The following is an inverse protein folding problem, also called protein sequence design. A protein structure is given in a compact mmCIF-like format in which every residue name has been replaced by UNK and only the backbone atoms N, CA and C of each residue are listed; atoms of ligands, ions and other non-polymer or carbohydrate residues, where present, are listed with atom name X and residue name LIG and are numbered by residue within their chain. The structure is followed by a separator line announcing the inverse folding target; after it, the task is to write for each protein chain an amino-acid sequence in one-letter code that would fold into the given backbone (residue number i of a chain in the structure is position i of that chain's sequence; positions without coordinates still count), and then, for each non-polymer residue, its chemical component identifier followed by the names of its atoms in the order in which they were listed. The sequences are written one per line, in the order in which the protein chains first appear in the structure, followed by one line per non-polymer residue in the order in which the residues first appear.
data_IF_225295248300
#
_entry.id   IF_225295248300
#
_cell.length_a   1.000
_cell.length_b   1.000
_cell.length_c   1.000
_cell.angle_alpha   90.00
_cell.angle_beta   90.00
_cell.angle_gamma   90.00
#
_symmetry.space_group_name_H-M   'P 1'
#
loop_
_entity.id
_entity.type
_entity.pdbx_description
1 polymer ?
#
# COMPACT_ATOMS: atom_id res chain seq x y z
N UNK A 1 -3.08 8.09 -8.40
CA UNK A 1 -2.13 7.80 -8.16
C UNK A 1 -2.68 6.70 -7.44
N UNK A 2 -2.09 5.57 -7.11
CA UNK A 2 -2.30 4.48 -5.91
C UNK A 2 -2.26 5.02 -4.44
N UNK A 3 -3.28 4.06 -3.78
CA UNK A 3 -3.49 4.14 -2.51
C UNK A 3 -2.13 3.87 -1.57
N UNK A 4 -1.40 2.84 -2.11
CA UNK A 4 -0.12 2.75 -1.45
C UNK A 4 1.07 3.63 -2.24
N UNK A 5 1.08 4.36 -2.94
CA UNK A 5 2.22 4.95 -3.91
C UNK A 5 1.82 6.74 -3.09
N UNK A 6 0.35 6.91 -2.44
CA UNK A 6 0.31 7.84 -1.58
C UNK A 6 0.42 7.85 -0.12
N UNK A 7 0.72 6.46 0.16
CA UNK A 7 1.58 6.64 1.85
C UNK A 7 2.97 5.97 1.93
N UNK A 8 3.37 6.05 0.58
CA UNK A 8 4.73 5.72 0.53
C UNK A 8 5.17 7.38 0.22
N UNK A 9 4.52 8.00 -0.41
CA UNK A 9 5.07 9.53 -0.70
C UNK A 9 4.87 10.00 0.65
N UNK A 10 3.84 9.77 1.24
CA UNK A 10 3.66 10.71 2.78
C UNK A 10 4.74 9.94 3.32
N UNK A 11 5.03 8.93 3.77
CA UNK A 11 6.50 8.15 4.30
C UNK A 11 7.73 9.27 4.30
N UNK A 12 8.16 9.22 2.99
CA UNK A 12 9.56 9.82 2.15
C UNK A 12 8.94 11.51 2.82
N UNK A 13 7.98 11.94 2.58
CA UNK A 13 7.84 13.62 3.50
C UNK A 13 7.83 13.57 4.62
N UNK A 14 7.85 12.67 5.23
CA UNK A 14 8.03 12.72 7.22
C UNK A 14 9.14 12.57 7.28
N UNK A 15 10.26 11.70 6.55
CA UNK A 15 11.29 11.15 6.80
C UNK A 15 12.17 13.10 6.18
N UNK A 16 12.21 13.26 4.94
CA UNK A 16 12.59 14.56 4.46
C UNK A 16 12.46 15.72 6.09
N UNK A 17 10.99 15.73 6.27
CA UNK A 17 10.98 16.85 7.59
C UNK A 17 11.60 16.99 8.74
N UNK A 18 11.61 15.45 8.80
CA UNK A 18 12.47 15.06 10.09
C UNK A 18 13.93 15.30 10.25
N UNK A 19 14.52 15.12 8.87
CA UNK A 19 15.96 15.96 8.40
C UNK A 19 16.27 17.29 8.36
N UNK A 20 15.14 18.05 8.29
CA UNK A 20 15.05 19.57 8.63
C UNK A 20 14.75 20.57 10.02
N UNK A 21 14.31 19.31 10.92
CA UNK A 21 14.31 20.01 12.29
C UNK A 21 15.82 19.25 13.15
N UNK A 22 15.90 20.41 14.29
CA UNK A 22 17.37 20.23 15.01
C UNK A 22 16.76 19.18 16.48
N UNK A 23 15.41 19.50 16.81
CA UNK A 23 15.04 18.61 17.94
C UNK A 23 14.75 17.14 17.72
N UNK A 24 15.26 16.32 18.88
CA UNK A 24 15.18 14.81 18.88
C UNK A 24 13.58 14.65 19.19
N UNK A 25 12.96 15.31 19.92
CA UNK A 25 11.87 14.31 19.87
C UNK A 25 10.59 14.50 18.32
N UNK A 26 11.01 15.75 18.02
CA UNK A 26 9.88 16.30 16.58
C UNK A 26 10.56 15.19 15.53
N UNK A 27 12.10 14.67 15.21
CA UNK A 27 12.78 13.86 14.73
C UNK A 27 11.94 12.38 15.26
N UNK A 28 12.06 12.32 16.44
CA UNK A 28 11.13 10.85 16.36
C UNK A 28 9.85 10.42 16.12
N UNK A 29 9.41 11.71 16.29
CA UNK A 29 7.80 11.90 16.06
C UNK A 29 7.58 11.64 14.56
N UNK A 30 8.40 12.20 13.82
CA UNK A 30 8.43 12.32 11.67
C UNK A 30 8.77 11.12 11.64
N UNK A 31 9.82 10.22 12.08
CA UNK A 31 9.79 8.67 11.35
C UNK A 31 9.47 7.96 12.24
N UNK A 32 8.84 7.92 13.37
CA UNK A 32 7.00 7.11 13.74
C UNK A 32 6.43 7.20 12.83
N UNK A 33 6.01 8.37 12.39
CA UNK A 33 4.85 8.33 11.23
C UNK A 33 5.19 7.92 10.10
N UNK A 34 6.46 8.55 9.45
CA UNK A 34 7.06 7.45 8.12
C UNK A 34 6.92 5.90 8.51
N UNK A 35 7.29 5.34 9.40
CA UNK A 35 7.07 3.88 9.81
C UNK A 35 5.50 3.56 9.51
N UNK A 36 4.55 4.70 10.44
CA UNK A 36 3.01 4.14 9.72
C UNK A 36 2.62 3.97 8.64
N UNK A 37 3.07 5.41 7.99
CA UNK A 37 2.77 5.04 6.56
C UNK A 37 3.65 4.32 5.36
N UNK A 38 4.58 3.53 5.42
CA UNK A 38 5.02 2.14 5.30
C UNK A 38 4.15 1.33 5.59
N UNK A 39 3.79 0.94 6.65
CA UNK A 39 2.64 -0.25 7.03
C UNK A 39 1.80 -0.06 6.60
N UNK A 40 0.94 0.88 6.26
CA UNK A 40 -0.02 1.21 5.47
C UNK A 40 -0.14 0.82 4.12
N UNK A 41 1.37 1.25 3.71
CA UNK A 41 1.28 1.16 1.97
C UNK A 41 1.27 -0.52 1.90
N UNK A 42 2.72 -1.13 2.64
CA UNK A 42 2.97 -2.10 2.40
C UNK A 42 1.43 -3.49 2.33
N UNK A 43 0.22 -3.00 3.59
CA UNK A 43 -1.21 -3.61 3.51
C UNK A 43 -2.30 -3.44 2.37
N UNK A 44 -2.37 -2.52 2.18
CA UNK A 44 -2.83 -1.53 0.64
C UNK A 44 -1.83 -2.54 -0.36
N UNK A 45 -0.98 -3.01 -0.67
CA UNK A 45 -0.36 -3.62 -1.91
C UNK A 45 -1.03 -4.97 -1.59
N UNK A 46 -0.99 -5.62 -0.36
CA UNK A 46 -0.87 -6.95 0.02
C UNK A 46 -2.73 -7.28 -0.09
N UNK A 47 -3.40 -6.04 -0.20
CA UNK A 47 -4.95 -6.17 -0.30
C UNK A 47 -4.84 -6.30 -1.84
N UNK A 48 -4.20 -5.16 -2.58
CA UNK A 48 -4.55 -5.06 -3.97
C UNK A 48 -3.79 -6.57 -4.76
N UNK A 49 -2.98 -7.09 -4.55
CA UNK A 49 -2.13 -8.85 -4.62
C UNK A 49 -3.81 -9.70 -4.75
N UNK A 50 -4.12 -9.62 -3.01
CA UNK A 50 -5.49 -10.60 -3.08
C UNK A 50 -6.63 -10.76 -4.02
N UNK A 51 -6.72 -9.10 -4.21
CA UNK A 51 -8.16 -9.27 -5.22
C UNK A 51 -7.48 -9.39 -6.63
N UNK A 52 -6.30 -9.23 -6.92
CA UNK A 52 -5.95 -9.44 -9.07
C UNK A 52 -6.02 -10.48 -8.46
N UNK A 53 -5.40 -12.01 -7.50
CA UNK A 53 -5.67 -13.15 -7.53
C UNK A 53 -6.75 -14.00 -7.72
N UNK A 54 -7.53 -13.08 -6.86
CA UNK A 54 -9.41 -13.76 -6.90
C UNK A 54 -9.79 -13.18 -8.41
N UNK A 55 -9.50 -12.05 -8.56
CA UNK A 55 -10.21 -11.63 -9.88
C UNK A 55 -10.01 -12.55 -11.40
N UNK A 56 -8.90 -13.35 -11.12
CA UNK A 56 -8.08 -13.72 -12.57
C UNK A 56 -8.77 -15.42 -11.96
N UNK A 57 -8.79 -16.14 -10.64
CA UNK A 57 -9.67 -17.28 -10.81
C UNK A 57 -10.98 -17.25 -11.19
N UNK A 58 -11.94 -16.14 -10.63
CA UNK A 58 -12.91 -16.12 -10.86
C UNK A 58 -13.27 -16.27 -12.74
N UNK A 59 -12.36 -15.68 -13.34
CA UNK A 59 -12.62 -15.46 -15.18
C UNK A 59 -12.15 -16.60 -15.65
N UNK A 60 -11.71 -17.53 -15.11
CA UNK A 60 -11.42 -18.89 -15.49
C UNK A 60 -12.51 -19.75 -14.93
N UNK A 61 -13.29 -19.58 -14.82
CA UNK A 61 -14.59 -20.40 -14.00
C UNK A 61 -15.77 -20.61 -15.09
N UNK A 62 -16.15 -19.51 -15.63
CA UNK A 62 -17.06 -19.31 -16.49
C UNK A 62 -17.13 -20.04 -17.55
N UNK A 63 -15.64 -20.02 -18.23
CA UNK A 63 -15.42 -21.09 -19.48
C UNK A 63 -16.57 -22.40 -19.96
N UNK A 64 -16.31 -23.05 -18.79
CA UNK A 64 -17.10 -24.06 -19.16
C UNK A 64 -18.39 -24.62 -18.85
N UNK A 65 -19.29 -24.00 -18.88
CA UNK A 65 -20.92 -24.07 -18.36
C UNK A 65 -21.89 -24.00 -20.14
N UNK A 66 -21.08 -23.60 -21.38
CA UNK A 66 -21.69 -23.24 -22.52
C UNK A 66 -21.24 -24.57 -23.44
N UNK A 67 -21.59 -25.63 -23.60
CA UNK A 67 -21.85 -26.36 -24.28
C UNK A 67 -22.35 -28.18 -24.09
N UNK A 68 -23.78 -27.43 -24.10
CA UNK A 68 -24.76 -29.35 -24.31
C UNK A 68 -25.98 -28.17 -24.72
N UNK A 69 -25.80 -28.65 -26.37
CA UNK A 69 -27.28 -28.62 -27.52
C UNK A 69 -27.21 -30.16 -28.06
#
# INVERSE_FOLDING_TARGET
MTKPEEYRREAADCVRLAHAFDDASTKALLVGMAETWWDLARAAENAQREHRTLGTEAAHTDQRGGALL
#
